data_IF_011415396799
#
_entry.id   IF_011415396799
#
_cell.length_a   1.000
_cell.length_b   1.000
_cell.length_c   1.000
_cell.angle_alpha   90.00
_cell.angle_beta   90.00
_cell.angle_gamma   90.00
#
_symmetry.space_group_name_H-M   'P 1'
#
loop_
_entity.id
_entity.type
_entity.pdbx_description
1 polymer ?
#
# COMPACT_ATOMS: atom_id res chain seq x y z
N UNK A 1 -0.23 12.67 9.80
CA UNK A 1 0.38 11.73 9.93
C UNK A 1 0.37 10.67 10.87
N UNK A 2 0.41 9.14 10.54
CA UNK A 2 0.49 8.81 8.99
C UNK A 2 -0.36 8.91 8.07
N UNK A 3 0.54 9.13 6.66
CA UNK A 3 -0.76 8.96 5.66
C UNK A 3 -0.31 7.86 5.50
N UNK A 4 -1.73 7.25 4.44
CA UNK A 4 -2.00 5.99 4.67
C UNK A 4 -2.37 5.75 2.69
N UNK A 5 -1.58 5.02 1.85
CA UNK A 5 -1.91 4.82 0.40
C UNK A 5 -2.78 3.26 0.35
N UNK A 6 -3.59 3.11 0.06
CA UNK A 6 -4.55 2.14 -0.44
C UNK A 6 -4.44 1.94 -2.04
N UNK A 7 -3.36 1.05 -2.24
CA UNK A 7 -3.76 0.61 -4.33
C UNK A 7 -4.95 -0.34 -4.29
N UNK A 8 -6.28 0.10 -4.97
CA UNK A 8 -7.00 -0.76 -5.63
C UNK A 8 -6.98 -1.06 -7.10
N UNK A 9 -6.94 -2.51 -7.48
CA UNK A 9 -6.99 -2.53 -9.00
C UNK A 9 -8.32 -3.17 -9.10
N UNK A 10 -8.37 -3.18 -11.18
CA UNK A 10 -9.74 -4.32 -11.37
C UNK A 10 -11.17 -3.75 -10.51
N UNK A 11 -11.48 -4.38 -10.41
CA UNK A 11 -13.52 -4.60 -9.59
C UNK A 11 -13.27 -4.00 -8.63
N UNK A 12 -12.33 -4.37 -7.74
CA UNK A 12 -11.71 -3.22 -6.29
C UNK A 12 -11.80 -1.81 -6.59
N UNK A 13 -11.88 -0.93 -7.45
CA UNK A 13 -11.22 0.23 -7.73
C UNK A 13 -12.91 0.86 -7.54
N UNK A 14 -14.09 -0.04 -7.81
CA UNK A 14 -15.51 0.48 -6.81
C UNK A 14 -15.76 0.85 -5.68
N UNK A 15 -14.54 0.65 -4.98
CA UNK A 15 -14.50 1.02 -3.80
C UNK A 15 -13.84 2.48 -3.24
N UNK A 16 -13.04 3.35 -4.60
CA UNK A 16 -12.70 4.35 -4.60
C UNK A 16 -13.93 5.86 -4.61
N UNK A 17 -14.99 4.98 -4.64
CA UNK A 17 -16.57 5.98 -4.64
C UNK A 17 -17.00 6.08 -3.33
N UNK A 18 -16.12 5.11 -2.25
CA UNK A 18 -16.56 5.47 -0.24
C UNK A 18 -16.12 6.95 0.08
N UNK A 19 -16.90 7.71 0.72
CA UNK A 19 -15.83 8.22 1.87
C UNK A 19 -14.88 7.57 2.62
N UNK A 20 -13.19 8.47 1.94
CA UNK A 20 -12.29 8.12 2.69
C UNK A 20 -11.90 8.82 4.26
N UNK A 21 -11.89 8.29 5.33
CA UNK A 21 -11.52 8.73 6.29
C UNK A 21 -9.85 10.14 6.07
N UNK A 22 -9.86 10.97 6.65
CA UNK A 22 -8.69 11.37 6.84
C UNK A 22 -7.50 10.85 6.71
N UNK A 23 -6.52 11.65 6.02
CA UNK A 23 -5.55 10.05 6.22
C UNK A 23 -4.99 9.65 5.71
N UNK A 24 -6.17 8.57 4.50
CA UNK A 24 -6.29 7.83 3.65
C UNK A 24 -6.15 8.08 2.63
N UNK A 25 -5.60 7.61 1.51
CA UNK A 25 -5.46 7.64 -0.02
C UNK A 25 -5.77 6.65 -0.81
N UNK A 26 -6.54 6.61 -2.27
CA UNK A 26 -6.88 5.75 -2.49
C UNK A 26 -6.41 6.16 -3.74
N UNK A 27 -5.61 4.98 -4.46
CA UNK A 27 -4.68 4.90 -5.88
C UNK A 27 -5.55 3.45 -6.64
N UNK A 28 -6.55 4.00 -7.30
CA UNK A 28 -7.01 2.94 -8.52
C UNK A 28 -5.80 2.85 -9.53
N UNK A 29 -5.40 1.53 -9.70
CA UNK A 29 -4.52 0.83 -10.50
C UNK A 29 -5.70 0.03 -11.82
N UNK A 30 -5.28 0.21 -13.38
CA UNK A 30 -6.29 -0.40 -14.10
C UNK A 30 -6.24 -2.00 -13.75
N UNK A 31 -4.62 -2.50 -14.04
CA UNK A 31 -4.59 -3.97 -13.96
C UNK A 31 -3.42 -4.48 -13.48
N UNK A 32 -2.26 -3.30 -12.70
CA UNK A 32 -1.24 -3.31 -12.20
C UNK A 32 -0.82 -3.16 -10.85
N UNK A 33 -1.51 -3.41 -10.10
CA UNK A 33 -1.91 -3.19 -8.56
C UNK A 33 -0.36 -2.94 -7.84
N UNK A 34 0.33 -4.23 -8.03
CA UNK A 34 1.98 -4.81 -7.44
C UNK A 34 2.59 -3.27 -7.78
N UNK A 35 2.68 -2.74 -9.45
CA UNK A 35 3.75 -1.89 -10.18
C UNK A 35 3.08 -0.73 -9.23
N UNK A 36 2.14 -0.33 -9.35
CA UNK A 36 1.78 0.77 -8.93
C UNK A 36 1.68 1.01 -6.93
N UNK A 37 1.76 -0.35 -6.62
CA UNK A 37 2.63 -0.29 -5.09
C UNK A 37 4.00 -0.12 -4.81
N UNK A 38 4.58 -0.15 -5.61
CA UNK A 38 6.42 -0.30 -5.92
C UNK A 38 6.11 0.97 -6.22
N UNK A 39 5.65 1.74 -7.25
CA UNK A 39 5.73 3.07 -7.65
C UNK A 39 5.79 3.92 -6.39
N UNK A 40 4.35 4.06 -5.60
CA UNK A 40 4.05 4.67 -4.55
C UNK A 40 5.34 4.37 -3.62
N UNK A 41 5.52 3.19 -3.22
CA UNK A 41 6.77 2.69 -2.28
C UNK A 41 7.78 4.00 -2.57
N UNK A 42 8.70 3.70 -3.86
CA UNK A 42 10.01 4.31 -4.50
C UNK A 42 9.64 6.02 -4.55
N UNK A 43 8.77 6.56 -4.97
CA UNK A 43 8.07 8.06 -4.57
C UNK A 43 8.04 8.57 -3.09
N UNK A 44 7.82 7.87 -2.50
CA UNK A 44 7.84 8.20 -1.41
C UNK A 44 9.06 8.38 -0.33
N UNK A 45 9.51 7.03 -1.01
CA UNK A 45 11.04 6.69 0.02
C UNK A 45 12.09 7.78 -0.60
N UNK A 46 12.21 8.15 -1.81
CA UNK A 46 12.78 9.06 -2.13
C UNK A 46 12.58 10.69 -2.24
N UNK A 47 11.58 10.90 -1.59
CA UNK A 47 10.96 12.22 -0.75
C UNK A 47 11.26 11.90 0.60
N UNK A 48 12.23 10.78 1.01
CA UNK A 48 12.61 10.75 2.33
C UNK A 48 11.66 10.39 3.58
N UNK A 49 10.69 9.85 3.03
CA UNK A 49 9.69 9.07 3.94
C UNK A 49 10.24 7.80 4.64
N UNK A 50 9.56 7.25 5.77
CA UNK A 50 10.10 6.11 6.09
C UNK A 50 8.51 5.36 5.40
N UNK A 51 8.58 4.36 4.41
CA UNK A 51 7.94 3.60 3.77
C UNK A 51 7.65 1.77 4.40
N UNK A 52 6.21 1.60 4.80
CA UNK A 52 6.20 0.35 4.59
C UNK A 52 4.98 0.14 3.98
N UNK A 53 4.96 -1.49 3.51
CA UNK A 53 4.29 -2.17 2.28
C UNK A 53 3.87 -3.19 3.21
N UNK A 54 2.08 -3.29 3.23
CA UNK A 54 1.72 -4.67 3.59
C UNK A 54 1.63 -5.65 3.18
N UNK A 55 2.14 -6.73 2.20
CA UNK A 55 1.71 -7.92 1.82
C UNK A 55 2.42 -8.96 1.99
N UNK A 56 1.77 -9.80 1.66
CA UNK A 56 1.79 -11.78 1.83
C UNK A 56 2.57 -12.06 0.85
N UNK A 57 2.65 -11.65 -0.58
CA UNK A 57 3.19 -11.65 -1.59
C UNK A 57 4.70 -11.64 -1.77
N UNK A 58 5.62 -12.79 -2.03
CA UNK A 58 7.25 -12.67 -2.06
C UNK A 58 7.91 -11.69 -2.80
N UNK A 59 7.21 -11.93 -3.88
CA UNK A 59 8.15 -11.39 -5.27
C UNK A 59 7.67 -9.66 -5.12
N UNK A 60 6.71 -9.37 -4.66
CA UNK A 60 6.03 -7.87 -4.58
C UNK A 60 6.91 -7.74 -3.05
N UNK A 61 6.93 -8.10 -1.96
CA UNK A 61 8.13 -7.64 -0.90
C UNK A 61 9.05 -7.92 -1.80
N UNK A 62 9.95 -8.54 -2.05
CA UNK A 62 11.01 -7.97 -3.00
C UNK A 62 11.76 -6.89 -3.56
N UNK A 63 10.56 -6.55 -4.49
CA UNK A 63 10.34 -5.48 -5.19
C UNK A 63 10.06 -4.31 -4.45
N UNK A 64 9.18 -4.34 -3.31
CA UNK A 64 8.77 -3.28 -2.36
C UNK A 64 10.15 -2.91 -1.37
N UNK A 65 10.86 -4.12 -1.08
CA UNK A 65 12.06 -3.61 -0.54
C UNK A 65 13.35 -2.87 -1.65
N UNK A 66 13.33 -3.07 -2.39
CA UNK A 66 14.38 -2.84 -3.72
C UNK A 66 14.08 -1.21 -3.97
N UNK A 67 12.64 -0.79 -3.83
CA UNK A 67 12.24 0.41 -3.84
C UNK A 67 12.25 1.62 -2.78
N UNK A 68 12.97 1.17 -1.48
CA UNK A 68 13.36 1.88 -0.57
C UNK A 68 12.10 1.31 0.89
N UNK A 69 11.24 0.57 0.84
CA UNK A 69 10.31 0.21 1.91
C UNK A 69 10.52 -0.82 2.82
N UNK A 70 10.26 -0.90 3.79
CA UNK A 70 10.24 -2.12 4.52
C UNK A 70 8.76 -2.92 4.64
N UNK A 71 9.04 -4.40 4.73
CA UNK A 71 7.74 -4.89 4.53
C UNK A 71 7.39 -5.81 5.50
N UNK A 72 6.18 -5.51 6.13
CA UNK A 72 5.38 -6.30 6.44
C UNK A 72 4.32 -7.14 6.19
N UNK A 73 3.43 -8.47 6.81
CA UNK A 73 3.27 -9.42 5.94
C UNK A 73 1.18 -9.25 6.17
N UNK A 74 0.59 -9.34 5.62
CA UNK A 74 -0.73 -8.37 5.73
C UNK A 74 -1.88 -8.93 6.86
N UNK A 75 -1.69 -10.22 6.90
CA UNK A 75 -1.95 -11.08 8.29
C UNK A 75 -1.67 -10.46 9.68
N UNK A 76 -0.35 -9.54 9.69
CA UNK A 76 0.19 -8.72 10.68
C UNK A 76 -0.80 -7.37 11.12
N UNK A 77 -1.02 -6.66 9.53
CA UNK A 77 -2.19 -5.45 9.55
C UNK A 77 -3.21 -6.08 10.10
N UNK A 78 -4.18 -7.18 9.54
CA UNK A 78 -5.33 -7.49 10.09
C UNK A 78 -5.46 -7.88 11.87
N UNK A 79 -4.55 -8.51 11.93
CA UNK A 79 -4.16 -8.89 13.30
C UNK A 79 -4.29 -7.17 14.40
N UNK A 80 -3.58 -6.62 14.16
CA UNK A 80 -3.59 -4.52 14.33
C UNK A 80 -4.80 -4.36 14.53
N UNK A 81 -5.51 -4.56 13.23
CA UNK A 81 -6.82 -4.00 13.03
C UNK A 81 -7.94 -4.71 14.24
N UNK A 82 -7.67 -5.69 13.78
CA UNK A 82 -8.65 -6.76 14.62
C UNK A 82 -8.54 -6.96 16.33
N UNK A 83 -7.53 -6.58 16.94
CA UNK A 83 -7.11 -6.03 18.49
C UNK A 83 -7.65 -4.96 18.92
N UNK A 84 -8.11 -4.19 17.70
CA UNK A 84 -9.07 -2.51 18.60
C UNK A 84 -10.30 -2.74 18.82
#
# INVERSE_FOLDING_TARGET
>A
YPEIVVVLEGQAGAAASVDVPDGVRIVVAPAAGDDEIVAQAAAHAEGGHAVTVFTSDRELSARSVSAGASVHGAGWLRDLLDAR
#
